data_IF_102445261670
#
_entry.id   IF_102445261670
#
_cell.length_a   1.000
_cell.length_b   1.000
_cell.length_c   1.000
_cell.angle_alpha   90.00
_cell.angle_beta   90.00
_cell.angle_gamma   90.00
#
_symmetry.space_group_name_H-M   'P 1'
#
loop_
_entity.id
_entity.type
_entity.pdbx_description
1 polymer ?
#
# COMPACT_ATOMS: atom_id res chain seq x y z
N UNK A 1 10.56 13.90 9.96
CA UNK A 1 10.23 12.68 9.05
C UNK A 1 9.17 12.60 8.64
N UNK A 2 7.77 13.39 9.59
CA UNK A 2 6.48 12.48 9.24
C UNK A 2 5.88 13.70 8.93
N UNK A 3 5.08 13.76 7.72
CA UNK A 3 4.37 13.89 6.64
C UNK A 3 3.90 13.46 5.67
N UNK A 4 4.09 12.21 5.23
CA UNK A 4 3.78 11.26 4.40
C UNK A 4 2.86 9.64 4.58
N UNK A 5 3.18 9.29 6.18
CA UNK A 5 2.54 8.38 6.66
C UNK A 5 1.19 7.94 6.58
N UNK A 6 0.96 9.13 7.16
CA UNK A 6 -0.65 8.93 7.43
C UNK A 6 -1.62 8.67 6.25
N UNK A 7 -1.02 9.17 5.33
CA UNK A 7 -2.06 9.01 3.80
C UNK A 7 -1.48 7.74 3.24
N UNK A 8 -0.67 7.13 3.45
CA UNK A 8 -0.50 5.64 3.35
C UNK A 8 -0.83 4.72 3.88
N UNK A 9 -1.13 4.78 5.56
CA UNK A 9 -1.79 4.36 6.17
C UNK A 9 -3.37 4.28 6.47
N UNK A 10 -3.84 5.39 6.04
CA UNK A 10 -5.28 5.75 6.03
C UNK A 10 -6.06 5.01 4.52
N UNK A 11 -4.87 4.68 3.43
CA UNK A 11 -5.18 3.77 2.36
C UNK A 11 -5.28 2.22 2.22
N UNK A 12 -4.29 1.67 2.99
CA UNK A 12 -3.92 0.65 3.44
C UNK A 12 -5.04 0.36 4.90
N UNK A 13 -5.41 1.17 5.66
CA UNK A 13 -6.83 0.77 6.70
C UNK A 13 -8.42 0.65 6.09
N UNK A 14 -7.76 1.57 4.70
CA UNK A 14 -9.23 1.76 3.89
C UNK A 14 -9.44 0.37 2.76
N UNK A 15 -7.93 -0.31 3.13
CA UNK A 15 -8.23 -1.87 1.99
C UNK A 15 -8.04 -1.55 0.08
N UNK A 16 -7.24 -0.46 0.08
CA UNK A 16 -6.78 -0.02 -1.00
C UNK A 16 -5.93 -0.26 -1.24
N UNK A 17 -5.64 -0.55 -2.79
CA UNK A 17 -4.33 -1.05 -3.78
C UNK A 17 -3.56 0.19 -3.68
N UNK A 18 -2.15 -0.06 -2.95
CA UNK A 18 -1.62 1.45 -2.89
C UNK A 18 -0.02 1.17 -3.61
N UNK A 19 0.74 2.08 -4.31
CA UNK A 19 1.66 2.27 -5.05
C UNK A 19 2.58 3.65 -4.38
N UNK A 20 3.49 3.08 -3.72
CA UNK A 20 4.66 4.10 -2.72
C UNK A 20 5.89 3.95 -3.13
N UNK A 21 6.46 5.02 -2.84
CA UNK A 21 8.32 5.08 -3.09
C UNK A 21 8.94 3.80 -1.68
N UNK A 22 9.93 3.98 -1.90
CA UNK A 22 10.29 2.43 -0.89
C UNK A 22 11.02 2.81 0.30
N UNK A 23 10.39 3.87 0.91
CA UNK A 23 10.87 4.76 2.08
C UNK A 23 11.00 3.16 3.22
N UNK A 24 11.59 3.56 4.76
CA UNK A 24 11.54 2.87 5.22
C UNK A 24 9.39 2.07 5.83
N UNK A 25 8.62 2.95 6.20
CA UNK A 25 7.68 2.62 6.74
C UNK A 25 6.68 2.23 5.31
N UNK A 26 7.06 2.54 4.12
CA UNK A 26 6.18 1.88 3.20
C UNK A 26 7.08 0.39 2.69
N UNK A 27 8.06 0.11 3.00
CA UNK A 27 8.54 -0.98 2.81
C UNK A 27 7.90 -2.43 3.50
N UNK A 28 7.92 -2.05 5.22
CA UNK A 28 7.34 -2.56 5.89
C UNK A 28 5.92 -2.64 5.92
N UNK A 29 4.99 -1.77 5.33
CA UNK A 29 3.69 -1.56 5.58
C UNK A 29 3.25 -2.24 3.99
N UNK A 30 4.09 -2.38 3.13
CA UNK A 30 3.34 -3.18 1.86
C UNK A 30 3.46 -4.08 1.82
N UNK A 31 4.32 -4.93 2.28
CA UNK A 31 5.25 -6.30 2.81
C UNK A 31 4.54 -7.32 2.24
N UNK A 32 4.47 -8.52 2.25
CA UNK A 32 3.46 -9.45 1.87
C UNK A 32 2.11 -9.22 1.16
N UNK A 33 2.75 -8.85 0.03
CA UNK A 33 2.12 -8.05 -1.23
C UNK A 33 0.90 -7.71 -0.75
N UNK A 34 0.84 -6.22 0.44
CA UNK A 34 0.16 -5.18 0.81
C UNK A 34 -0.09 -3.99 -0.18
N UNK A 35 0.66 -4.08 -1.20
CA UNK A 35 0.85 -2.99 -2.24
C UNK A 35 1.98 -3.61 -3.18
N UNK A 36 2.63 -2.29 -3.74
CA UNK A 36 3.60 -2.54 -4.29
C UNK A 36 4.47 -1.12 -4.54
N UNK A 37 6.10 -1.49 -4.61
CA UNK A 37 6.67 -0.21 -4.37
C UNK A 37 7.07 -0.06 -5.64
N UNK A 38 7.50 1.40 -6.37
CA UNK A 38 8.37 2.16 -7.50
C UNK A 38 9.56 2.84 -7.18
N UNK A 39 10.50 2.41 -7.56
CA UNK A 39 11.68 3.47 -7.28
C UNK A 39 11.45 5.12 -7.49
N UNK A 40 12.23 5.77 -6.52
CA UNK A 40 12.56 6.80 -6.70
C UNK A 40 12.43 8.14 -7.88
N UNK A 41 11.60 8.95 -8.59
CA UNK A 41 12.01 9.72 -9.75
C UNK A 41 11.81 8.81 -11.27
N UNK A 42 10.62 7.41 -11.13
CA UNK A 42 10.95 6.91 -11.92
C UNK A 42 9.21 6.63 -12.57
N UNK A 43 9.26 7.46 -13.98
CA UNK A 43 7.71 7.80 -14.09
C UNK A 43 7.36 6.53 -14.72
N UNK A 44 8.26 5.86 -15.95
CA UNK A 44 8.10 4.60 -16.15
C UNK A 44 7.52 3.81 -15.71
N UNK A 45 8.50 3.20 -14.40
CA UNK A 45 7.82 2.02 -13.56
C UNK A 45 6.74 2.33 -13.05
N UNK A 46 6.26 3.47 -12.38
CA UNK A 46 5.03 4.01 -12.17
C UNK A 46 3.79 3.79 -13.07
N UNK A 47 4.09 4.73 -14.47
CA UNK A 47 3.10 4.17 -15.05
C UNK A 47 2.65 2.56 -15.87
N UNK A 48 3.61 1.82 -15.57
CA UNK A 48 3.64 0.27 -16.00
C UNK A 48 2.96 -0.30 -14.74
N UNK A 49 3.30 0.37 -13.96
CA UNK A 49 2.31 -0.67 -12.91
C UNK A 49 1.38 -0.35 -12.83
N UNK A 50 0.87 0.59 -12.39
CA UNK A 50 -0.70 1.33 -12.87
C UNK A 50 -1.37 0.32 -14.03
N UNK A 51 -0.92 0.42 -14.84
CA UNK A 51 -1.43 -0.12 -16.36
C UNK A 51 -1.76 -1.83 -15.92
N UNK A 52 -0.77 -1.90 -15.34
CA UNK A 52 -1.00 -3.52 -15.18
C UNK A 52 -1.90 -3.95 -14.18
N UNK A 53 -2.20 -3.14 -12.93
CA UNK A 53 -3.19 -3.49 -11.57
C UNK A 53 -4.85 -2.71 -12.49
N UNK A 54 -4.83 -1.96 -13.57
CA UNK A 54 -5.51 -1.85 -14.16
C UNK A 54 -6.23 -2.82 -15.38
N UNK A 55 -5.15 -3.95 -15.77
CA UNK A 55 -5.27 -5.15 -16.77
C UNK A 55 -5.84 -6.42 -15.90
N UNK A 56 -4.77 -6.26 -14.71
CA UNK A 56 -5.13 -7.62 -13.76
C UNK A 56 -5.74 -7.40 -12.63
N UNK A 57 -7.42 -7.63 -12.49
CA UNK A 57 -8.03 -7.39 -11.76
C UNK A 57 -7.56 -7.85 -10.22
N UNK A 58 -6.81 -9.48 -10.56
CA UNK A 58 -6.73 -10.22 -9.48
C UNK A 58 -5.72 -10.25 -8.37
N UNK A 59 -4.80 -9.46 -9.25
CA UNK A 59 -3.56 -8.92 -8.31
C UNK A 59 -3.77 -7.86 -7.92
N UNK A 60 -4.34 -7.03 -8.24
CA UNK A 60 -5.04 -5.39 -7.68
C UNK A 60 -6.21 -6.08 -6.90
N UNK A 61 -6.83 -7.18 -6.58
CA UNK A 61 -7.69 -7.30 -5.48
C UNK A 61 -7.22 -8.53 -4.72
N UNK A 62 -6.17 -9.28 -4.68
CA UNK A 62 -5.15 -9.99 -3.97
C UNK A 62 -4.45 -8.47 -2.97
N UNK A 63 -4.25 -7.81 -3.35
CA UNK A 63 -3.38 -6.81 -2.63
C UNK A 63 -4.39 -6.33 -2.14
N UNK A 64 -5.09 -5.35 -2.03
CA UNK A 64 -6.67 -5.08 -1.70
C UNK A 64 -6.79 -5.54 -0.46
N UNK A 65 -7.30 -6.41 -0.62
CA UNK A 65 -7.76 -8.12 0.75
C UNK A 65 -6.74 -7.89 2.04
N UNK A 66 -5.36 -8.23 0.97
CA UNK A 66 -4.35 -8.03 2.10
C UNK A 66 -3.73 -6.85 3.02
N UNK A 67 -3.97 -5.96 2.21
CA UNK A 67 -3.98 -4.58 2.55
C UNK A 67 -5.03 -4.22 3.68
N UNK A 68 -6.25 -4.63 3.58
CA UNK A 68 -7.41 -4.89 4.39
C UNK A 68 -7.29 -5.48 5.87
N UNK A 69 -7.12 -6.93 5.52
CA UNK A 69 -6.73 -8.01 6.59
C UNK A 69 -5.78 -7.22 7.72
N UNK A 70 -4.62 -6.84 6.90
CA UNK A 70 -3.84 -6.42 7.78
C UNK A 70 -4.22 -5.16 8.20
N UNK A 71 -4.65 -3.81 7.84
CA UNK A 71 -4.93 -2.84 8.29
C UNK A 71 -6.39 -2.85 9.23
N UNK A 72 -7.19 -3.89 9.39
CA UNK A 72 -7.79 -4.35 10.71
C UNK A 72 -7.26 -4.10 11.96
N UNK A 73 -5.73 -4.66 12.16
CA UNK A 73 -5.04 -4.36 13.42
C UNK A 73 -4.37 -3.11 13.75
N UNK A 74 -4.65 -2.37 12.99
CA UNK A 74 -4.30 -1.18 12.99
C UNK A 74 -5.20 0.00 13.95
N UNK A 75 -6.48 -0.47 13.51
CA UNK A 75 -7.22 1.20 13.88
C UNK A 75 -7.14 0.99 15.69
N UNK A 76 -7.49 2.38 16.10
CA UNK A 76 -7.56 2.88 17.35
C UNK A 76 -8.14 1.88 18.54
N UNK A 77 -9.42 1.01 18.36
CA UNK A 77 -9.42 0.49 18.82
C UNK A 77 -9.02 -0.76 19.10
N UNK A 78 -8.05 -0.86 18.78
CA UNK A 78 -7.07 -2.22 19.20
C UNK A 78 -5.33 -2.27 19.35
N UNK A 79 -4.91 -0.79 18.96
CA UNK A 79 -3.72 -0.39 19.49
C UNK A 79 -3.62 1.01 20.60
N UNK A 80 -4.94 1.36 21.12
CA UNK A 80 -4.74 2.17 22.23
C UNK A 80 -5.89 1.29 23.53
N UNK A 81 -5.45 0.43 23.06
CA UNK A 81 -6.73 0.09 24.59
C UNK A 81 -6.09 -0.50 25.21
#
# INVERSE_FOLDING_TARGET
DQYVSGALSWAVGAGKCVISTPYPYAKELLDNGRGFLTPYNDAEHLSSLIIKLFQDTKVRDRARRNAYDFGRNMIWPIIGA
#
